data_IF_607389816304
#
_entry.id   IF_607389816304
#
_cell.length_a   1.000
_cell.length_b   1.000
_cell.length_c   1.000
_cell.angle_alpha   90.00
_cell.angle_beta   90.00
_cell.angle_gamma   90.00
#
_symmetry.space_group_name_H-M   'P 1'
#
loop_
_entity.id
_entity.type
_entity.pdbx_description
1 polymer ?
#
# COMPACT_ATOMS: atom_id res chain seq x y z
N UNK A 1 81.30 -20.32 12.13
CA UNK A 1 79.82 -21.12 12.74
C UNK A 1 78.44 -20.47 11.86
N UNK A 2 77.72 -20.78 11.23
CA UNK A 2 76.90 -20.61 10.48
C UNK A 2 75.34 -20.82 11.46
N UNK A 3 74.89 -20.39 11.66
CA UNK A 3 73.01 -20.46 11.91
C UNK A 3 72.24 -19.30 11.43
N UNK A 4 71.56 -20.29 10.65
CA UNK A 4 70.61 -20.00 9.32
C UNK A 4 69.46 -19.65 10.21
N UNK A 5 68.40 -18.78 10.71
CA UNK A 5 66.99 -18.83 10.82
C UNK A 5 66.15 -18.67 9.79
N UNK A 6 65.43 -19.54 9.77
CA UNK A 6 64.42 -19.82 8.28
C UNK A 6 63.46 -18.75 8.65
N UNK A 7 62.64 -18.26 7.87
CA UNK A 7 61.28 -17.16 7.23
C UNK A 7 60.83 -18.25 7.44
N UNK A 8 59.52 -18.36 8.14
CA UNK A 8 57.99 -18.99 8.02
C UNK A 8 57.17 -17.68 6.89
N UNK A 9 56.78 -18.55 6.02
CA UNK A 9 55.80 -17.74 4.90
C UNK A 9 54.68 -18.65 5.30
N UNK A 10 53.10 -18.65 5.63
CA UNK A 10 52.20 -19.31 5.58
C UNK A 10 51.79 -18.98 4.10
N UNK A 11 51.68 -20.04 3.03
CA UNK A 11 51.34 -20.74 2.02
C UNK A 11 49.59 -20.50 2.14
N UNK A 12 48.97 -19.46 1.79
CA UNK A 12 47.35 -19.69 1.68
C UNK A 12 47.06 -20.70 0.38
N UNK A 13 46.85 -21.81 0.17
CA UNK A 13 46.62 -22.39 -1.16
C UNK A 13 45.40 -22.21 -1.45
N UNK A 14 44.94 -21.55 -3.20
CA UNK A 14 43.76 -21.03 -3.40
C UNK A 14 43.57 -22.68 -4.04
N UNK A 15 42.21 -23.44 -3.80
CA UNK A 15 42.18 -24.08 -4.63
C UNK A 15 40.73 -23.59 -5.05
N UNK A 16 40.62 -22.80 -6.10
CA UNK A 16 39.35 -23.53 -7.13
C UNK A 16 39.61 -23.98 -8.04
N UNK A 17 39.12 -25.53 -8.05
CA UNK A 17 38.38 -26.03 -9.05
C UNK A 17 37.41 -25.61 -9.81
N UNK A 18 37.27 -25.38 -11.20
CA UNK A 18 36.14 -25.39 -12.03
C UNK A 18 35.85 -26.75 -11.87
N UNK A 19 34.76 -26.95 -11.38
CA UNK A 19 33.89 -28.40 -12.10
C UNK A 19 33.29 -28.20 -13.36
N UNK A 20 34.11 -29.08 -13.70
CA UNK A 20 33.19 -28.91 -15.14
C UNK A 20 31.81 -29.62 -15.37
N UNK A 21 30.68 -28.58 -16.33
CA UNK A 21 29.72 -29.15 -17.11
C UNK A 21 28.92 -30.53 -16.95
N UNK A 22 27.71 -29.45 -16.13
CA UNK A 22 26.62 -30.38 -15.97
C UNK A 22 25.46 -29.28 -16.48
N UNK A 23 25.04 -28.72 -17.58
CA UNK A 23 23.80 -28.22 -17.65
C UNK A 23 22.47 -28.71 -18.08
N UNK A 24 21.56 -29.16 -16.97
CA UNK A 24 20.19 -29.28 -17.74
C UNK A 24 19.78 -28.04 -18.52
N UNK A 25 19.84 -28.37 -20.02
CA UNK A 25 18.76 -27.19 -20.43
C UNK A 25 17.23 -27.36 -20.20
N UNK A 26 17.07 -26.56 -19.04
CA UNK A 26 16.01 -26.32 -18.70
C UNK A 26 15.96 -24.75 -19.60
N UNK A 27 14.29 -25.02 -20.21
CA UNK A 27 13.98 -23.76 -20.74
C UNK A 27 13.62 -22.40 -20.26
N UNK A 28 14.88 -21.32 -20.20
CA UNK A 28 14.10 -20.16 -19.23
C UNK A 28 13.21 -19.72 -20.41
N UNK A 29 11.89 -19.29 -19.57
CA UNK A 29 10.85 -18.75 -20.28
C UNK A 29 11.96 -17.09 -20.44
N UNK A 30 12.23 -17.27 -21.25
CA UNK A 30 12.91 -15.33 -21.26
C UNK A 30 11.97 -14.17 -21.67
N UNK A 31 11.34 -13.91 -19.82
CA UNK A 31 10.59 -12.69 -20.66
C UNK A 31 11.73 -11.71 -21.34
N UNK A 32 10.69 -10.74 -21.68
CA UNK A 32 11.26 -9.67 -22.65
C UNK A 32 11.85 -8.26 -21.50
N UNK A 33 11.84 -8.94 -19.93
CA UNK A 33 12.55 -8.20 -18.78
C UNK A 33 13.87 -8.42 -18.40
N UNK A 34 14.52 -9.40 -19.12
CA UNK A 34 15.81 -9.58 -18.58
C UNK A 34 16.68 -9.32 -19.37
N UNK A 35 16.32 -8.04 -20.34
CA UNK A 35 16.98 -7.61 -21.48
C UNK A 35 17.36 -6.18 -21.25
N UNK A 36 18.14 -5.85 -20.57
CA UNK A 36 19.16 -4.62 -20.48
C UNK A 36 19.69 -4.67 -19.30
N UNK A 37 20.34 -5.19 -18.37
CA UNK A 37 21.56 -4.82 -17.49
C UNK A 37 22.09 -3.70 -18.61
N UNK A 38 22.24 -2.15 -18.37
CA UNK A 38 23.21 -1.46 -18.94
C UNK A 38 24.75 -1.49 -18.29
N UNK A 39 25.32 -2.18 -18.99
CA UNK A 39 27.19 -2.39 -18.79
C UNK A 39 27.44 -1.39 -18.25
N UNK A 40 27.76 -1.13 -17.13
CA UNK A 40 28.18 0.08 -16.46
C UNK A 40 29.82 -0.36 -16.89
N UNK A 41 31.01 -1.29 -16.91
CA UNK A 41 31.98 -1.18 -17.67
C UNK A 41 32.85 -0.51 -17.75
N UNK A 42 31.92 -0.03 -18.84
CA UNK A 42 32.55 1.53 -19.27
C UNK A 42 32.61 2.71 -18.54
N UNK A 43 31.69 2.70 -17.73
CA UNK A 43 31.84 4.38 -16.58
C UNK A 43 32.32 3.86 -15.62
N UNK A 44 33.40 2.72 -15.58
CA UNK A 44 33.79 2.89 -14.04
C UNK A 44 35.24 2.72 -14.80
N UNK A 45 35.22 2.31 -15.77
CA UNK A 45 36.89 2.28 -16.53
C UNK A 45 36.84 3.58 -16.77
N UNK A 46 36.14 5.08 -17.25
CA UNK A 46 36.21 6.40 -17.20
C UNK A 46 36.33 6.63 -16.00
N UNK A 47 35.57 6.41 -14.70
CA UNK A 47 35.88 6.90 -13.63
C UNK A 47 37.01 6.73 -12.86
N UNK A 48 37.74 5.41 -13.78
CA UNK A 48 39.41 5.10 -12.57
C UNK A 48 40.20 6.02 -13.45
N UNK A 49 40.22 6.00 -14.84
CA UNK A 49 40.78 7.12 -15.66
C UNK A 49 40.92 8.35 -14.64
N UNK A 50 39.83 9.07 -14.95
CA UNK A 50 39.55 10.42 -13.94
C UNK A 50 40.37 10.20 -13.00
N UNK A 51 40.01 9.71 -12.14
CA UNK A 51 40.51 9.35 -11.13
C UNK A 51 42.26 9.35 -11.00
N UNK A 52 42.50 8.60 -11.80
CA UNK A 52 44.54 8.32 -11.66
C UNK A 52 45.12 9.62 -12.85
N UNK A 53 44.27 10.40 -13.30
CA UNK A 53 44.76 11.74 -13.92
C UNK A 53 44.64 12.88 -13.53
N UNK A 54 43.44 12.80 -12.73
CA UNK A 54 43.12 14.33 -12.38
C UNK A 54 42.81 14.49 -10.42
N UNK A 55 43.28 13.12 -9.72
CA UNK A 55 43.25 12.81 -8.41
C UNK A 55 41.92 12.02 -8.17
N UNK A 56 41.54 11.45 -6.64
CA UNK A 56 40.47 11.02 -6.62
C UNK A 56 39.26 12.12 -5.82
N UNK A 57 39.77 12.81 -5.98
CA UNK A 57 39.13 14.34 -5.24
C UNK A 57 38.95 15.14 -5.67
N UNK A 58 39.19 15.45 -7.15
CA UNK A 58 39.09 16.31 -8.66
C UNK A 58 37.66 16.32 -8.83
N UNK A 59 37.18 17.50 -9.48
CA UNK A 59 35.70 17.36 -9.55
C UNK A 59 35.48 16.80 -11.09
N UNK A 60 36.21 16.36 -11.34
CA UNK A 60 35.96 15.23 -12.68
C UNK A 60 36.18 14.08 -12.59
N UNK A 61 36.69 13.28 -11.27
CA UNK A 61 36.53 12.18 -10.78
C UNK A 61 35.21 12.07 -10.40
N UNK A 62 35.21 12.95 -9.39
CA UNK A 62 33.59 12.96 -9.10
C UNK A 62 32.60 12.83 -9.67
N UNK A 63 32.32 13.63 -10.61
CA UNK A 63 31.71 13.65 -11.90
C UNK A 63 31.44 12.28 -12.12
N UNK A 64 31.97 11.92 -12.49
CA UNK A 64 32.54 10.43 -13.09
C UNK A 64 31.97 9.17 -12.11
N UNK A 65 32.22 9.36 -11.09
CA UNK A 65 31.76 8.08 -10.09
C UNK A 65 30.01 8.63 -9.80
N UNK A 66 29.78 9.37 -9.86
CA UNK A 66 28.18 9.69 -9.71
C UNK A 66 27.67 9.08 -10.75
N UNK A 67 27.59 9.03 -12.48
CA UNK A 67 27.48 8.36 -13.60
C UNK A 67 27.32 7.05 -13.34
N UNK A 68 28.60 6.46 -12.55
CA UNK A 68 28.92 4.96 -11.90
C UNK A 68 27.54 4.73 -10.75
N UNK A 69 27.45 5.38 -10.31
CA UNK A 69 26.24 5.27 -9.05
C UNK A 69 25.17 5.64 -9.63
N UNK A 70 24.90 6.40 -10.75
CA UNK A 70 23.89 6.89 -11.29
C UNK A 70 23.17 5.00 -12.36
N UNK A 71 24.23 4.44 -12.97
CA UNK A 71 24.27 3.15 -13.54
C UNK A 71 23.90 2.11 -12.57
N UNK A 72 24.46 1.67 -11.33
CA UNK A 72 24.42 0.66 -10.60
C UNK A 72 23.14 0.91 -9.26
N UNK A 73 22.71 2.18 -9.83
CA UNK A 73 21.56 2.65 -8.63
C UNK A 73 19.87 2.33 -9.85
N UNK A 74 20.15 2.04 -10.68
CA UNK A 74 18.91 1.22 -12.11
C UNK A 74 19.28 0.14 -12.08
N UNK A 75 19.99 -0.60 -11.40
CA UNK A 75 20.59 -2.36 -11.27
C UNK A 75 19.37 -2.91 -10.42
N UNK A 76 18.21 -2.93 -10.62
CA UNK A 76 17.17 -3.36 -10.15
C UNK A 76 16.82 -5.05 -9.88
N UNK A 77 18.44 -5.85 -10.38
CA UNK A 77 18.34 -7.26 -10.88
C UNK A 77 18.59 -7.80 -9.13
N UNK A 78 19.04 -7.01 -7.83
CA UNK A 78 18.94 -7.49 -6.51
C UNK A 78 17.47 -7.60 -5.89
N UNK A 79 16.49 -6.62 -6.61
CA UNK A 79 15.22 -6.91 -6.23
C UNK A 79 14.68 -8.44 -6.80
N UNK A 80 14.64 -8.29 -7.89
CA UNK A 80 14.90 -9.59 -8.72
C UNK A 80 15.40 -10.67 -8.40
N UNK A 81 16.13 -11.04 -7.62
CA UNK A 81 16.92 -11.78 -6.66
C UNK A 81 16.04 -12.20 -5.16
N UNK A 82 15.10 -12.08 -4.96
CA UNK A 82 14.45 -12.05 -4.19
C UNK A 82 13.35 -13.54 -4.05
N UNK A 83 13.86 -14.24 -4.85
CA UNK A 83 13.33 -15.79 -5.37
C UNK A 83 14.27 -16.66 -4.60
N UNK A 84 13.87 -17.47 -3.74
CA UNK A 84 15.00 -18.01 -2.73
C UNK A 84 15.60 -19.02 -3.80
N UNK A 85 16.68 -18.51 -3.80
CA UNK A 85 17.51 -19.10 -4.71
C UNK A 85 17.53 -20.61 -4.25
N UNK A 86 18.03 -21.96 -5.07
CA UNK A 86 17.86 -23.02 -5.11
C UNK A 86 18.86 -23.99 -3.94
N UNK A 87 20.06 -22.66 -3.79
CA UNK A 87 21.24 -23.22 -2.64
C UNK A 87 20.19 -23.09 -1.17
N UNK A 88 19.26 -21.72 -1.01
CA UNK A 88 18.58 -21.86 0.03
C UNK A 88 17.70 -22.37 0.35
N UNK A 89 17.26 -23.25 -0.74
CA UNK A 89 16.04 -24.29 -0.39
C UNK A 89 16.88 -25.74 -0.12
N UNK A 90 18.45 -25.55 0.00
CA UNK A 90 19.63 -27.29 0.34
C UNK A 90 19.08 -26.74 1.78
N UNK A 91 19.11 -25.94 2.68
CA UNK A 91 19.53 -26.10 3.73
C UNK A 91 18.15 -25.94 4.79
N UNK A 92 17.39 -25.76 4.36
CA UNK A 92 16.23 -26.00 5.22
C UNK A 92 14.99 -27.60 5.44
N UNK A 93 15.28 -28.24 4.82
CA UNK A 93 14.99 -29.60 5.40
C UNK A 93 15.65 -30.65 4.69
N UNK A 94 16.25 -31.81 5.31
CA UNK A 94 17.33 -33.13 4.85
C UNK A 94 15.81 -34.25 4.99
N UNK A 95 14.79 -33.46 4.52
CA UNK A 95 13.51 -34.29 4.22
C UNK A 95 12.35 -33.84 3.26
N UNK A 96 12.69 -34.09 2.38
CA UNK A 96 11.56 -34.13 0.67
C UNK A 96 10.06 -33.83 1.24
N UNK A 97 9.73 -35.01 2.16
CA UNK A 97 8.51 -35.09 2.59
C UNK A 97 7.83 -34.68 3.65
N UNK A 98 9.03 -34.03 4.31
CA UNK A 98 7.94 -32.59 5.58
C UNK A 98 8.33 -31.80 4.74
N UNK A 99 8.85 -30.83 3.53
CA UNK A 99 8.37 -29.74 3.07
C UNK A 99 6.80 -29.88 1.93
N UNK A 100 6.61 -31.13 1.91
CA UNK A 100 5.53 -31.18 1.11
C UNK A 100 4.23 -31.06 2.28
N UNK A 101 4.55 -31.40 2.82
CA UNK A 101 3.45 -31.47 4.33
C UNK A 101 2.99 -30.00 4.96
N UNK A 102 4.10 -29.76 5.09
CA UNK A 102 4.23 -28.39 5.50
C UNK A 102 3.80 -27.06 4.56
N UNK A 103 3.55 -27.36 3.17
CA UNK A 103 3.32 -27.03 2.11
C UNK A 103 1.41 -27.08 1.99
N UNK A 104 1.34 -28.48 2.09
CA UNK A 104 -0.36 -28.94 2.53
C UNK A 104 -0.65 -28.55 3.24
N UNK A 105 -0.12 -27.63 4.28
CA UNK A 105 -1.12 -27.49 5.82
C UNK A 105 -1.17 -25.96 5.55
N UNK A 106 0.28 -25.32 4.53
CA UNK A 106 -0.09 -24.14 4.71
C UNK A 106 -1.07 -23.18 3.37
N UNK A 107 -1.49 -24.41 2.05
CA UNK A 107 -2.88 -23.77 1.39
C UNK A 107 -4.20 -24.38 2.47
N UNK A 108 -4.10 -25.32 3.10
CA UNK A 108 -5.22 -25.71 4.21
C UNK A 108 -5.88 -24.61 4.85
N UNK A 109 -4.50 -23.90 5.38
CA UNK A 109 -5.06 -22.45 6.04
C UNK A 109 -4.71 -21.59 5.63
N UNK A 110 -4.45 -21.47 4.47
CA UNK A 110 -4.89 -20.40 3.27
C UNK A 110 -6.32 -20.51 2.53
N UNK A 111 -6.88 -21.72 2.74
CA UNK A 111 -7.79 -21.63 1.99
C UNK A 111 -9.16 -21.81 3.11
N UNK A 112 -8.72 -22.18 4.52
CA UNK A 112 -9.64 -21.09 5.67
C UNK A 112 -9.34 -20.47 5.98
N UNK A 113 -8.61 -19.50 5.63
CA UNK A 113 -8.78 -17.66 5.85
C UNK A 113 -9.80 -17.60 5.05
N UNK A 114 -9.73 -17.62 3.09
CA UNK A 114 -10.33 -17.22 2.63
C UNK A 114 -11.77 -17.43 2.54
N UNK A 115 -12.39 -18.58 3.16
CA UNK A 115 -13.59 -18.87 3.59
C UNK A 115 -14.00 -17.97 4.41
N UNK A 116 -13.26 -17.91 5.37
CA UNK A 116 -13.59 -16.84 6.45
C UNK A 116 -13.77 -15.70 6.18
N UNK A 117 -12.92 -15.03 5.24
CA UNK A 117 -12.88 -13.90 4.51
C UNK A 117 -14.06 -13.25 4.17
N UNK A 118 -14.57 -14.03 2.99
CA UNK A 118 -15.25 -14.44 2.41
C UNK A 118 -17.07 -14.33 3.03
N UNK A 119 -16.84 -14.98 4.47
CA UNK A 119 -18.14 -15.01 5.43
C UNK A 119 -18.16 -13.52 5.88
N UNK A 120 -17.28 -12.81 6.52
CA UNK A 120 -17.25 -11.41 6.86
C UNK A 120 -17.62 -10.63 5.88
N UNK A 121 -17.22 -10.64 4.20
CA UNK A 121 -17.69 -9.65 3.52
C UNK A 121 -19.17 -9.75 3.55
N UNK A 122 -19.54 -11.06 3.81
CA UNK A 122 -20.90 -11.20 3.00
C UNK A 122 -21.68 -10.24 4.40
N UNK A 123 -21.46 -10.91 5.82
CA UNK A 123 -21.81 -10.10 7.17
C UNK A 123 -21.48 -8.11 6.50
N UNK A 124 -20.36 -7.95 5.99
CA UNK A 124 -20.12 -6.31 5.76
C UNK A 124 -21.26 -6.09 4.38
N UNK A 125 -21.75 -6.64 3.63
CA UNK A 125 -22.47 -6.62 2.46
C UNK A 125 -24.19 -6.76 3.30
N UNK A 126 -24.51 -7.50 3.94
CA UNK A 126 -25.56 -7.44 5.05
C UNK A 126 -25.91 -6.08 6.02
N UNK A 127 -24.78 -6.03 6.64
CA UNK A 127 -24.88 -4.71 7.00
C UNK A 127 -24.60 -3.25 6.45
N UNK A 128 -24.03 -3.55 5.31
CA UNK A 128 -23.85 -2.05 4.46
C UNK A 128 -25.57 -2.03 3.91
N UNK A 129 -26.48 -3.12 3.58
CA UNK A 129 -27.96 -2.96 2.90
C UNK A 129 -28.91 -2.78 4.22
N UNK A 130 -28.51 -2.77 5.25
CA UNK A 130 -29.34 -2.28 6.66
C UNK A 130 -29.03 -0.91 7.24
N UNK A 131 -27.95 -0.72 6.94
CA UNK A 131 -27.51 0.90 7.07
C UNK A 131 -28.22 1.80 5.99
N UNK A 132 -27.87 0.96 4.62
CA UNK A 132 -28.66 1.78 3.73
C UNK A 132 -30.26 2.01 3.78
N UNK A 133 -31.15 0.60 4.10
CA UNK A 133 -32.26 0.69 4.88
C UNK A 133 -33.20 2.05 5.31
N UNK A 134 -31.94 2.05 6.47
CA UNK A 134 -32.04 2.43 7.86
C UNK A 134 -31.91 4.02 7.32
N UNK A 135 -31.00 4.38 6.40
CA UNK A 135 -30.67 5.80 6.23
C UNK A 135 -31.51 6.57 5.27
N UNK A 136 -32.99 5.76 4.82
CA UNK A 136 -34.33 6.58 4.11
C UNK A 136 -35.19 6.77 4.64
N UNK A 137 -35.25 6.72 6.62
CA UNK A 137 -36.12 7.73 7.37
C UNK A 137 -35.87 8.69 7.56
N UNK A 138 -34.71 8.83 7.50
CA UNK A 138 -34.59 10.48 7.63
C UNK A 138 -35.27 11.25 7.30
N UNK A 139 -36.09 12.30 8.03
CA UNK A 139 -37.22 13.27 7.40
C UNK A 139 -36.66 14.03 6.41
N UNK A 140 -36.42 14.53 5.53
CA UNK A 140 -36.67 15.31 4.39
C UNK A 140 -36.65 16.75 4.67
N UNK A 141 -36.51 16.86 5.99
CA UNK A 141 -37.00 18.66 6.44
C UNK A 141 -35.08 19.06 6.27
N UNK A 142 -34.98 19.36 5.28
CA UNK A 142 -33.89 20.03 5.13
C UNK A 142 -34.12 21.49 5.30
N UNK A 143 -34.26 21.81 6.92
CA UNK A 143 -34.44 23.33 7.33
C UNK A 143 -33.10 23.97 7.40
N UNK A 144 -32.90 24.03 6.13
CA UNK A 144 -31.71 24.79 5.48
C UNK A 144 -32.10 26.31 6.24
N UNK A 145 -30.94 26.64 6.69
CA UNK A 145 -30.26 28.34 7.20
C UNK A 145 -31.81 29.15 7.11
N UNK A 146 -32.24 29.38 6.29
CA UNK A 146 -33.57 30.38 6.31
C UNK A 146 -35.28 29.59 5.76
N UNK A 147 -34.75 28.38 6.79
CA UNK A 147 -36.68 27.58 6.98
C UNK A 147 -37.51 28.71 7.71
N UNK A 148 -38.94 28.13 7.21
CA UNK A 148 -39.48 29.11 7.82
C UNK A 148 -40.21 28.72 9.47
N UNK A 149 -40.05 27.96 9.33
CA UNK A 149 -39.54 27.42 11.45
C UNK A 149 -38.48 27.68 11.77
N UNK A 150 -37.13 28.34 11.08
CA UNK A 150 -36.13 29.31 12.04
C UNK A 150 -36.37 30.63 12.36
N UNK A 151 -36.99 31.16 11.08
CA UNK A 151 -38.12 32.29 11.05
C UNK A 151 -38.94 32.69 12.17
N UNK A 152 -40.31 31.13 12.56
CA UNK A 152 -40.72 31.29 13.22
C UNK A 152 -40.02 31.23 14.99
N UNK A 153 -39.29 30.68 15.19
CA UNK A 153 -38.53 30.42 16.40
C UNK A 153 -37.63 31.66 16.56
N UNK A 154 -37.27 32.69 15.53
CA UNK A 154 -36.93 33.76 15.86
C UNK A 154 -37.43 35.07 16.08
N UNK A 155 -38.95 35.34 15.26
CA UNK A 155 -39.93 35.99 15.99
C UNK A 155 -40.50 36.04 17.48
N UNK A 156 -40.47 34.65 17.81
CA UNK A 156 -40.78 34.05 19.45
C UNK A 156 -39.87 34.99 20.12
N UNK A 157 -38.64 34.03 19.79
CA UNK A 157 -37.39 34.84 20.77
C UNK A 157 -37.37 36.42 21.11
N UNK A 158 -37.76 36.77 19.74
CA UNK A 158 -37.50 38.31 20.13
C UNK A 158 -39.03 39.08 20.82
N UNK A 159 -40.13 38.58 19.98
CA UNK A 159 -41.49 39.10 20.82
C UNK A 159 -41.33 38.33 22.70
N UNK A 160 -40.43 37.68 22.82
CA UNK A 160 -40.89 37.05 24.11
C UNK A 160 -39.31 37.95 24.99
N UNK A 161 -38.29 38.64 24.19
CA UNK A 161 -37.22 39.22 25.18
C UNK A 161 -37.80 40.67 24.85
N UNK A 162 -38.82 41.43 23.66
CA UNK A 162 -39.28 42.50 24.23
C UNK A 162 -40.00 42.57 25.43
N UNK A 163 -41.26 41.38 25.39
CA UNK A 163 -42.48 41.36 26.71
C UNK A 163 -41.57 41.25 28.07
N UNK A 164 -40.29 40.33 28.01
CA UNK A 164 -40.24 39.70 29.30
C UNK A 164 -38.74 40.49 29.91
N UNK A 165 -37.79 40.99 28.49
CA UNK A 165 -36.69 41.44 29.10
C UNK A 165 -35.43 40.28 28.60
N UNK A 166 -34.13 40.27 28.54
CA UNK A 166 -33.39 39.38 27.76
C UNK A 166 -33.20 38.54 29.01
N UNK A 167 -33.37 38.73 30.46
CA UNK A 167 -32.85 37.90 31.59
C UNK A 167 -34.63 37.48 31.99
N UNK A 168 -35.08 36.97 31.64
CA UNK A 168 -36.56 36.54 31.18
C UNK A 168 -36.30 34.85 31.21
N UNK A 169 -36.42 34.25 31.61
CA UNK A 169 -36.74 32.63 31.99
C UNK A 169 -37.44 32.10 30.57
N UNK A 170 -38.25 32.89 30.59
CA UNK A 170 -39.24 32.76 29.07
C UNK A 170 -38.48 33.02 27.92
N UNK A 171 -37.45 34.42 27.98
CA UNK A 171 -36.63 34.68 26.63
C UNK A 171 -35.81 33.43 26.58
N UNK A 172 -34.63 33.41 27.51
CA UNK A 172 -34.17 32.10 27.61
C UNK A 172 -34.23 30.73 27.37
N UNK A 173 -35.32 30.07 27.51
CA UNK A 173 -36.14 29.00 26.69
C UNK A 173 -36.42 29.35 25.13
N UNK A 174 -37.01 30.71 24.73
CA UNK A 174 -37.58 30.37 23.71
C UNK A 174 -35.87 30.77 22.62
N UNK A 175 -34.79 31.35 23.01
CA UNK A 175 -33.28 31.46 22.56
C UNK A 175 -32.96 30.15 22.60
N UNK A 176 -32.87 29.38 23.56
CA UNK A 176 -32.48 27.63 23.53
C UNK A 176 -33.40 26.72 22.14
N UNK A 177 -34.61 27.44 21.95
CA UNK A 177 -35.23 26.66 21.14
C UNK A 177 -34.78 26.77 19.31
N UNK A 178 -34.09 28.16 19.27
CA UNK A 178 -33.85 28.61 18.16
C UNK A 178 -32.08 28.10 17.85
N UNK A 179 -31.58 27.82 19.11
CA UNK A 179 -30.16 27.21 19.16
C UNK A 179 -30.25 25.66 18.45
N UNK A 180 -31.16 25.20 19.31
CA UNK A 180 -31.65 23.81 19.24
C UNK A 180 -32.26 23.71 17.25
N UNK A 181 -33.14 24.46 16.85
CA UNK A 181 -33.42 24.35 15.59
C UNK A 181 -31.64 24.42 14.73
N UNK A 182 -31.09 25.43 15.20
CA UNK A 182 -29.65 25.33 14.66
C UNK A 182 -28.94 24.95 14.64
N UNK A 183 -29.11 23.84 15.62
CA UNK A 183 -27.69 22.56 15.80
C UNK A 183 -28.36 21.57 14.81
N UNK A 184 -29.56 21.72 15.13
CA UNK A 184 -30.03 20.51 13.57
C UNK A 184 -30.49 20.63 12.04
N UNK A 185 -29.54 22.01 12.18
CA UNK A 185 -29.30 21.40 10.90
C UNK A 185 -27.74 21.45 10.33
N UNK A 186 -26.97 20.40 11.11
CA UNK A 186 -25.83 20.30 10.72
C UNK A 186 -25.73 18.64 10.09
N UNK A 187 -27.29 18.53 9.18
CA UNK A 187 -26.90 17.38 8.16
C UNK A 187 -26.02 18.05 7.10
N UNK A 188 -25.70 19.08 6.96
CA UNK A 188 -24.24 19.55 6.10
C UNK A 188 -22.91 19.13 6.81
N UNK A 189 -23.08 18.79 7.59
CA UNK A 189 -21.67 18.21 8.69
C UNK A 189 -21.50 17.10 8.61
N UNK A 190 -22.67 16.39 8.66
CA UNK A 190 -22.80 15.13 8.49
C UNK A 190 -22.93 14.04 7.21
N UNK A 191 -23.17 15.12 5.94
CA UNK A 191 -22.64 14.24 4.58
C UNK A 191 -21.55 13.69 4.96
N UNK A 192 -21.16 12.56 5.02
CA UNK A 192 -20.07 11.55 5.23
C UNK A 192 -19.04 12.30 4.05
N UNK A 193 -17.56 12.28 4.72
CA UNK A 193 -16.26 12.71 4.03
C UNK A 193 -16.71 12.02 2.87
N UNK A 194 -16.11 12.79 1.22
CA UNK A 194 -15.94 12.22 0.04
C UNK A 194 -15.26 10.94 -0.38
N UNK A 195 -14.94 10.40 0.93
CA UNK A 195 -14.57 8.90 1.25
C UNK A 195 -15.53 7.37 0.82
N UNK A 196 -16.37 8.26 1.97
CA UNK A 196 -17.84 7.42 1.79
C UNK A 196 -18.95 7.20 0.18
N UNK A 197 -18.99 8.45 -0.13
CA UNK A 197 -19.36 8.97 -1.83
C UNK A 197 -18.62 8.15 -2.60
N UNK A 198 -17.28 8.06 -2.80
CA UNK A 198 -16.37 7.34 -3.68
C UNK A 198 -16.35 5.79 -3.25
N UNK A 199 -16.68 5.41 -2.11
CA UNK A 199 -16.81 4.13 -1.60
C UNK A 199 -18.27 3.12 -2.28
N UNK A 200 -19.22 4.19 -2.38
CA UNK A 200 -20.65 3.75 -2.55
C UNK A 200 -20.76 3.50 -4.37
N UNK A 201 -19.53 4.69 -5.09
CA UNK A 201 -19.49 4.38 -6.07
C UNK A 201 -18.86 3.21 -7.18
N UNK A 202 -17.62 2.55 -5.90
CA UNK A 202 -16.59 1.84 -6.12
C UNK A 202 -17.60 0.50 -6.20
N UNK A 203 -18.34 0.01 -5.20
CA UNK A 203 -19.33 -0.92 -4.83
C UNK A 203 -20.09 -0.98 -6.27
N UNK A 204 -20.84 -0.10 -6.57
CA UNK A 204 -21.58 0.36 -7.95
C UNK A 204 -20.60 -0.59 -9.03
N UNK A 205 -19.67 0.34 -9.30
CA UNK A 205 -18.67 -0.08 -10.30
C UNK A 205 -18.15 -2.07 -10.31
N UNK A 206 -18.05 -2.40 -9.30
CA UNK A 206 -17.34 -3.62 -8.50
C UNK A 206 -19.00 -4.53 -9.13
N UNK A 207 -20.33 -4.35 -8.68
CA UNK A 207 -21.41 -4.55 -9.22
C UNK A 207 -21.89 -4.64 -10.59
N UNK A 208 -21.27 -3.54 -11.66
CA UNK A 208 -21.37 -3.53 -13.32
C UNK A 208 -20.51 -4.06 -13.78
N UNK A 209 -19.44 -4.74 -13.40
CA UNK A 209 -18.38 -5.66 -13.62
C UNK A 209 -19.09 -6.98 -13.41
N UNK A 210 -19.12 -7.35 -12.64
CA UNK A 210 -19.95 -9.04 -12.18
C UNK A 210 -21.01 -9.33 -13.56
N UNK A 211 -21.99 -8.12 -13.32
CA UNK A 211 -22.99 -8.06 -14.08
C UNK A 211 -22.25 -8.43 -15.75
N UNK A 212 -21.49 -7.76 -16.13
CA UNK A 212 -20.64 -7.70 -17.69
C UNK A 212 -19.89 -8.97 -17.80
N UNK A 213 -19.44 -9.63 -16.51
CA UNK A 213 -18.76 -11.15 -16.11
C UNK A 213 -19.69 -12.16 -16.95
N UNK A 214 -21.04 -12.11 -15.75
CA UNK A 214 -22.37 -12.58 -16.36
C UNK A 214 -22.66 -12.92 -18.05
N UNK A 215 -22.74 -11.54 -18.48
CA UNK A 215 -23.07 -11.66 -19.67
C UNK A 215 -22.13 -12.05 -20.98
N UNK A 216 -20.70 -12.15 -20.25
CA UNK A 216 -19.66 -12.72 -21.33
C UNK A 216 -19.32 -14.11 -21.42
N UNK A 217 -19.27 -14.21 -19.69
CA UNK A 217 -19.04 -15.72 -19.91
C UNK A 217 -20.52 -16.70 -20.07
N UNK A 218 -21.51 -16.13 -21.06
CA UNK A 218 -21.90 -17.11 -21.32
C UNK A 218 -21.58 -17.11 -23.09
N UNK A 219 -20.82 -18.10 -23.23
CA UNK A 219 -19.97 -18.54 -24.65
C UNK A 219 -19.49 -20.25 -24.57
#
# INVERSE_FOLDING_TARGET
MKLSLLLLLPAISSAFAPAATFRPRLIATTTSLNGDRTDATEAINAALEASKKYGSTSAEARTAWEVVEELDGNDDSAAYTGGVTDSDLADTTSDPAAAVLEYEEKISLLATMLETQKAKIESVKTLAQEIRAVKMTTSTGAVGRDSAQMRAALDDAKRVTEEGGIESPEAKLAWEAVEEIASGDLTEATKGSLDEECLTETIEACEALEELGKVLGKK
#
